data_IF_757173763053
#
_entry.id   IF_757173763053
#
_cell.length_a   1.000
_cell.length_b   1.000
_cell.length_c   1.000
_cell.angle_alpha   90.00
_cell.angle_beta   90.00
_cell.angle_gamma   90.00
#
_symmetry.space_group_name_H-M   'P 1'
#
loop_
_entity.id
_entity.type
_entity.pdbx_description
1 polymer ?
#
# COMPACT_ATOMS: atom_id res chain seq x y z
N UNK A 1 13.92 25.44 -5.68
CA UNK A 1 14.67 24.85 -4.49
C UNK A 1 13.52 24.06 -3.42
N UNK A 2 12.89 25.15 -2.63
CA UNK A 2 12.04 24.81 -1.53
C UNK A 2 10.77 24.63 -1.94
N UNK A 3 9.90 25.23 -2.91
CA UNK A 3 8.75 25.29 -3.38
C UNK A 3 8.64 23.67 -4.10
N UNK A 4 9.49 22.97 -5.18
CA UNK A 4 9.58 21.99 -5.72
C UNK A 4 9.83 20.58 -4.34
N UNK A 5 10.28 21.13 -3.50
CA UNK A 5 10.61 19.96 -2.44
C UNK A 5 8.64 19.73 -1.69
N UNK A 6 8.59 20.66 -1.54
CA UNK A 6 7.34 21.22 -1.23
C UNK A 6 6.12 20.17 -1.71
N UNK A 7 5.91 20.48 -3.13
CA UNK A 7 5.75 19.72 -3.83
C UNK A 7 5.25 18.12 -4.28
N UNK A 8 6.98 17.62 -4.07
CA UNK A 8 7.07 16.55 -4.28
C UNK A 8 6.86 15.61 -2.71
N UNK A 9 6.53 16.06 -1.53
CA UNK A 9 6.41 16.15 -0.41
C UNK A 9 4.74 15.96 -0.59
N UNK A 10 4.01 16.55 -1.27
CA UNK A 10 2.80 16.17 -0.84
C UNK A 10 2.22 15.47 -1.87
N UNK A 11 2.86 15.05 -3.44
CA UNK A 11 2.45 14.28 -4.27
C UNK A 11 3.20 12.76 -3.84
N UNK A 12 4.00 12.54 -2.71
CA UNK A 12 4.58 11.51 -2.44
C UNK A 12 3.31 11.02 -0.84
N UNK A 13 2.68 12.29 -0.16
CA UNK A 13 2.34 11.76 0.71
C UNK A 13 0.46 11.60 0.37
N UNK A 14 0.11 11.85 -0.64
CA UNK A 14 -1.05 11.52 -1.88
C UNK A 14 -0.85 9.76 -1.92
N UNK A 15 0.25 9.72 -2.77
CA UNK A 15 0.56 8.72 -2.99
C UNK A 15 0.64 7.34 -2.41
N UNK A 16 0.99 7.14 -1.03
CA UNK A 16 1.43 6.49 -0.39
C UNK A 16 0.53 6.27 0.81
N UNK A 17 -0.80 7.48 0.53
CA UNK A 17 -2.25 7.87 1.55
C UNK A 17 -3.31 6.03 1.14
N UNK A 18 -3.26 6.49 -0.23
CA UNK A 18 -3.67 5.13 -1.03
C UNK A 18 -3.67 3.45 -0.15
N UNK A 19 -2.23 3.26 -0.74
CA UNK A 19 -1.91 1.91 -0.08
C UNK A 19 -1.99 1.76 1.50
N UNK A 20 -1.69 2.79 2.25
CA UNK A 20 -2.02 2.82 3.69
C UNK A 20 -3.15 2.57 4.38
N UNK A 21 -4.11 3.15 3.66
CA UNK A 21 -5.36 2.54 4.00
C UNK A 21 -6.07 1.30 3.58
N UNK A 22 -5.55 0.96 2.48
CA UNK A 22 -5.72 -0.49 1.72
C UNK A 22 -5.02 -1.75 2.78
N UNK A 23 -3.91 -1.39 3.53
CA UNK A 23 -3.15 -2.44 4.04
C UNK A 23 -3.93 -2.57 5.81
N UNK A 24 -4.48 -1.37 5.82
CA UNK A 24 -5.44 -1.43 7.33
C UNK A 24 -6.37 -1.81 7.62
N UNK A 25 -7.37 -1.69 6.44
CA UNK A 25 -8.50 -2.09 5.64
C UNK A 25 -7.89 -4.00 6.14
N UNK A 26 -7.30 -4.49 5.27
CA UNK A 26 -6.85 -5.81 4.89
C UNK A 26 -6.49 -5.86 5.97
N UNK A 27 -5.62 -5.49 7.16
CA UNK A 27 -5.53 -5.98 8.63
C UNK A 27 -6.09 -6.20 9.41
N UNK A 28 -7.22 -5.17 9.50
CA UNK A 28 -8.53 -5.44 10.27
C UNK A 28 -9.10 -6.77 10.00
N UNK A 29 -9.52 -6.89 8.83
CA UNK A 29 -10.32 -7.82 7.97
C UNK A 29 -9.57 -9.26 8.35
N UNK A 30 -8.51 -9.31 8.22
CA UNK A 30 -7.65 -10.84 8.47
C UNK A 30 -7.89 -11.21 9.87
N UNK A 31 -7.58 -10.25 10.83
CA UNK A 31 -6.91 -10.29 12.24
C UNK A 31 -9.15 -10.47 12.73
N UNK A 32 -10.06 -10.15 12.04
CA UNK A 32 -10.85 -10.42 12.46
C UNK A 32 -11.62 -11.93 12.20
N UNK A 33 -11.30 -12.29 10.67
CA UNK A 33 -11.45 -13.56 10.55
C UNK A 33 -11.14 -14.62 10.88
N UNK A 34 -9.38 -14.65 10.87
CA UNK A 34 -9.44 -15.56 11.94
C UNK A 34 -9.63 -15.26 13.69
N UNK A 35 -10.00 -14.49 13.96
CA UNK A 35 -10.55 -14.52 15.03
C UNK A 35 -11.81 -14.76 15.37
N UNK A 36 -12.88 -15.46 14.19
CA UNK A 36 -13.95 -16.22 14.19
C UNK A 36 -13.39 -17.61 13.85
N UNK A 37 -11.82 -18.00 13.06
CA UNK A 37 -12.27 -19.01 12.36
C UNK A 37 -10.71 -19.35 12.63
N UNK A 38 -9.83 -19.92 13.03
CA UNK A 38 -8.24 -20.07 12.93
C UNK A 38 -7.70 -20.70 12.30
N UNK A 39 -8.51 -22.08 11.85
CA UNK A 39 -8.85 -23.26 11.08
C UNK A 39 -8.24 -22.69 9.28
N UNK A 40 -8.96 -21.83 9.14
CA UNK A 40 -8.94 -20.82 8.06
C UNK A 40 -7.67 -20.33 8.02
N UNK A 41 -7.16 -20.11 8.40
CA UNK A 41 -5.35 -19.17 8.34
C UNK A 41 -4.81 -19.67 7.07
N UNK A 42 -4.77 -20.69 6.72
CA UNK A 42 -3.88 -21.32 5.66
C UNK A 42 -4.31 -20.64 4.13
N UNK A 43 -5.61 -20.59 4.09
CA UNK A 43 -6.51 -20.13 2.91
C UNK A 43 -6.31 -18.55 3.08
N UNK A 44 -6.73 -17.94 4.32
CA UNK A 44 -6.51 -16.80 4.26
C UNK A 44 -5.48 -16.02 4.06
N UNK A 45 -4.39 -16.97 4.48
CA UNK A 45 -2.58 -16.24 4.05
C UNK A 45 -2.45 -15.80 2.25
N UNK A 46 -2.76 -16.95 1.84
CA UNK A 46 -2.75 -16.75 0.22
C UNK A 46 -3.12 -15.72 -0.58
N UNK A 47 -4.71 -15.60 0.10
CA UNK A 47 -5.33 -13.98 0.04
C UNK A 47 -4.71 -12.81 0.32
N UNK A 48 -4.37 -12.95 1.46
CA UNK A 48 -3.79 -11.71 2.08
C UNK A 48 -2.54 -11.61 0.95
N UNK A 49 -1.25 -12.59 0.81
CA UNK A 49 -0.12 -12.45 0.60
C UNK A 49 -0.22 -11.73 -1.36
N UNK A 50 -1.84 -12.71 -2.31
CA UNK A 50 -2.10 -11.70 -3.10
C UNK A 50 -2.01 -10.17 -3.31
N UNK A 51 -3.16 -9.87 -2.16
CA UNK A 51 -3.55 -8.78 -1.84
C UNK A 51 -2.18 -7.78 -1.96
N UNK A 52 -1.41 -8.34 -0.98
CA UNK A 52 -0.17 -7.24 -0.42
C UNK A 52 0.59 -6.80 -1.50
N UNK A 53 0.53 -7.80 -2.28
CA UNK A 53 1.58 -8.04 -4.02
C UNK A 53 0.80 -7.31 -4.52
N UNK A 54 -0.50 -6.98 -4.76
CA UNK A 54 -0.54 -5.95 -5.87
C UNK A 54 -0.67 -4.93 -5.57
N UNK A 55 -0.90 -4.08 -3.81
CA UNK A 55 -0.88 -2.95 -2.85
C UNK A 55 1.07 -2.26 -3.47
N UNK A 56 1.30 -3.85 -3.37
CA UNK A 56 3.43 -3.40 -3.05
C UNK A 56 3.59 -2.84 -4.72
N UNK A 57 2.52 -3.51 -6.00
CA UNK A 57 3.08 -2.89 -7.37
C UNK A 57 2.66 -1.53 -7.13
N UNK A 58 1.33 -1.23 -6.82
CA UNK A 58 1.17 0.10 -7.54
C UNK A 58 1.69 1.21 -6.26
N UNK A 59 2.32 0.45 -5.41
CA UNK A 59 3.05 1.81 -4.62
C UNK A 59 4.29 1.86 -5.43
N UNK A 60 5.08 0.79 -5.81
CA UNK A 60 6.03 1.15 -6.97
C UNK A 60 5.94 1.63 -7.93
N UNK A 61 5.31 1.39 -8.93
CA UNK A 61 4.36 2.32 -10.05
C UNK A 61 4.82 3.98 -9.84
N UNK A 62 3.81 4.01 -8.95
CA UNK A 62 3.45 5.42 -8.27
C UNK A 62 5.32 5.75 -7.80
N UNK A 63 5.68 5.82 -6.84
CA UNK A 63 7.17 6.25 -6.69
C UNK A 63 8.34 6.10 -8.28
N UNK A 64 7.66 4.95 -9.09
CA UNK A 64 8.27 5.36 -10.77
C UNK A 64 7.98 6.51 -11.15
N UNK A 65 6.53 6.62 -11.33
CA UNK A 65 6.38 7.87 -12.15
C UNK A 65 6.30 9.10 -11.09
N UNK A 66 6.53 9.17 -9.76
CA UNK A 66 7.34 10.40 -9.12
C UNK A 66 8.43 10.39 -9.94
N UNK A 67 9.60 9.54 -9.28
CA UNK A 67 11.02 9.38 -9.71
C UNK A 67 10.80 9.93 -11.55
N UNK A 68 10.14 9.61 -12.25
CA UNK A 68 10.40 10.12 -13.60
C UNK A 68 10.03 11.53 -13.79
N UNK A 69 8.70 12.05 -13.15
CA UNK A 69 8.44 13.23 -12.99
C UNK A 69 9.68 14.46 -12.23
N UNK A 70 10.34 14.03 -11.35
CA UNK A 70 10.92 14.91 -10.42
C UNK A 70 12.31 14.66 -10.14
N UNK A 71 13.14 13.44 -10.91
CA UNK A 71 14.33 13.13 -11.83
C UNK A 71 14.50 14.30 -12.33
N UNK A 72 15.73 15.03 -12.37
CA UNK A 72 16.64 15.59 -13.43
C UNK A 72 17.74 14.91 -13.40
#
# INVERSE_FOLDING_TARGET
>A
MVAEAFIILIVMLIAVMGPSVVIAVLGHAVIKALGRNPAAAGKIFWAMVAMLISVEAISIIAMLIVFQLFAK
#
